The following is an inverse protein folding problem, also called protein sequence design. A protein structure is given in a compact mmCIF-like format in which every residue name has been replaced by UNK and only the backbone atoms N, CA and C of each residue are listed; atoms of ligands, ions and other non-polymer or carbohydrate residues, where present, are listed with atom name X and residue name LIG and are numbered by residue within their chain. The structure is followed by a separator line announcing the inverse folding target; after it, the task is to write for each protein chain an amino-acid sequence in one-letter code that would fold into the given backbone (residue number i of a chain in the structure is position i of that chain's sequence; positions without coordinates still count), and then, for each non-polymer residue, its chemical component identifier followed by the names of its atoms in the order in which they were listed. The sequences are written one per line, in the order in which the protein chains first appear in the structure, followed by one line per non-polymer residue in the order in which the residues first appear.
data_IF_857671227541
#
_entry.id   IF_857671227541
#
_cell.length_a   1.000
_cell.length_b   1.000
_cell.length_c   1.000
_cell.angle_alpha   90.00
_cell.angle_beta   90.00
_cell.angle_gamma   90.00
#
_symmetry.space_group_name_H-M   'P 1'
#
loop_
_entity.id
_entity.type
_entity.pdbx_description
1 polymer ?
#
# COMPACT_ATOMS: atom_id res chain seq x y z
N UNK A 1 -26.98 4.23 8.80
CA UNK A 1 -26.37 4.76 7.80
C UNK A 1 -25.00 4.22 7.57
N UNK A 2 -24.26 3.46 8.29
CA UNK A 2 -22.89 2.94 8.66
C UNK A 2 -22.54 1.52 7.76
N UNK A 3 -24.03 0.78 7.67
CA UNK A 3 -23.72 -0.95 6.53
C UNK A 3 -24.17 -0.29 5.13
N UNK A 4 -24.49 0.43 4.51
CA UNK A 4 -25.09 0.60 2.91
C UNK A 4 -23.56 1.95 2.76
N UNK A 5 -22.73 2.38 3.57
CA UNK A 5 -21.10 3.17 3.42
C UNK A 5 -20.55 2.66 3.05
N UNK A 6 -20.48 0.90 4.45
CA UNK A 6 -19.49 -0.01 4.42
C UNK A 6 -19.65 -0.70 3.24
N UNK A 7 -20.57 -1.11 2.81
CA UNK A 7 -20.83 -1.88 1.34
C UNK A 7 -19.99 -1.31 0.02
N UNK A 8 -20.21 -0.10 -0.08
CA UNK A 8 -20.10 1.13 -1.11
C UNK A 8 -18.15 1.45 -1.30
N UNK A 9 -17.70 0.95 -0.34
CA UNK A 9 -16.18 1.17 -0.13
C UNK A 9 -15.34 -0.24 -0.40
N UNK A 10 -15.96 -1.14 0.13
CA UNK A 10 -14.85 -2.72 -0.44
C UNK A 10 -15.68 -3.09 -1.32
N UNK A 11 -17.24 -2.57 -2.05
CA UNK A 11 -17.18 -2.66 -3.57
C UNK A 11 -16.42 -2.02 -4.49
N UNK A 12 -15.92 -0.51 -4.16
CA UNK A 12 -14.86 -0.01 -4.54
C UNK A 12 -13.27 -0.14 -4.65
N UNK A 13 -13.02 -0.97 -3.78
CA UNK A 13 -11.76 -1.68 -3.70
C UNK A 13 -11.57 -2.68 -4.48
N UNK A 14 -12.62 -3.57 -4.03
CA UNK A 14 -12.76 -4.87 -5.25
C UNK A 14 -12.83 -4.99 -6.73
N UNK A 15 -14.17 -3.63 -7.16
CA UNK A 15 -13.57 -3.62 -8.43
C UNK A 15 -12.24 -2.81 -9.09
N UNK A 16 -11.66 -1.87 -8.52
CA UNK A 16 -10.54 -1.63 -8.83
C UNK A 16 -9.05 -2.57 -8.31
N UNK A 17 -9.56 -3.90 -7.60
CA UNK A 17 -8.48 -4.92 -7.78
C UNK A 17 -8.77 -5.70 -8.67
N UNK A 18 -9.81 -6.06 -9.20
CA UNK A 18 -10.19 -6.74 -10.53
C UNK A 18 -9.86 -5.98 -11.46
N UNK A 19 -9.91 -4.89 -11.70
CA UNK A 19 -9.56 -3.71 -13.00
C UNK A 19 -7.75 -3.86 -12.86
N UNK A 20 -7.17 -3.89 -12.06
CA UNK A 20 -5.68 -4.07 -12.13
C UNK A 20 -5.46 -5.13 -12.19
N UNK A 21 -5.95 -6.52 -11.99
CA UNK A 21 -5.57 -7.88 -12.43
C UNK A 21 -5.62 -7.75 -13.44
N UNK A 22 -7.05 -7.80 -14.04
CA UNK A 22 -7.36 -8.21 -15.42
C UNK A 22 -7.00 -6.52 -17.08
N UNK A 23 -6.08 -5.72 -16.58
CA UNK A 23 -5.86 -4.71 -16.86
C UNK A 23 -4.18 -4.94 -16.90
N UNK A 24 -3.69 -5.59 -15.93
CA UNK A 24 -2.10 -5.91 -16.19
C UNK A 24 -1.57 -4.85 -15.10
N UNK A 25 -2.17 -3.92 -14.64
CA UNK A 25 -1.74 -2.56 -14.53
C UNK A 25 -0.86 -2.61 -13.67
N UNK A 26 0.57 -1.51 -13.88
CA UNK A 26 1.47 -1.19 -12.51
C UNK A 26 1.20 -0.02 -12.26
N UNK A 27 2.33 0.32 -11.39
CA UNK A 27 2.44 1.61 -10.68
C UNK A 27 2.55 2.81 -11.86
N UNK A 28 2.15 3.85 -11.67
CA UNK A 28 1.92 4.71 -12.66
C UNK A 28 1.12 4.66 -13.43
N UNK A 29 0.23 3.94 -14.02
CA UNK A 29 -1.05 3.36 -14.81
C UNK A 29 -2.43 4.27 -14.32
N UNK A 30 -2.78 4.81 -15.10
CA UNK A 30 -4.00 5.76 -15.32
C UNK A 30 -5.28 4.30 -14.68
N UNK A 31 -6.13 4.95 -13.48
CA UNK A 31 -7.12 4.00 -12.89
C UNK A 31 -7.89 4.81 -13.43
N UNK A 32 -9.36 4.16 -13.40
CA UNK A 32 -10.74 4.35 -14.30
C UNK A 32 -10.95 5.64 -13.50
N UNK A 33 -11.96 6.39 -13.80
CA UNK A 33 -12.11 7.69 -13.74
C UNK A 33 -13.75 7.62 -11.83
N UNK A 34 -13.65 8.56 -11.25
CA UNK A 34 -14.76 8.31 -10.50
C UNK A 34 -16.28 7.78 -10.84
N UNK A 35 -16.90 8.52 -12.33
CA UNK A 35 -17.82 8.34 -13.08
C UNK A 35 -17.87 7.19 -13.69
N UNK A 36 -16.81 7.19 -14.10
CA UNK A 36 -17.05 5.35 -14.67
C UNK A 36 -17.64 4.36 -13.29
N UNK A 37 -16.98 3.92 -12.30
CA UNK A 37 -17.03 3.40 -10.98
C UNK A 37 -18.48 3.62 -10.53
N UNK A 38 -18.60 4.90 -10.49
CA UNK A 38 -19.99 5.18 -9.83
C UNK A 38 -20.75 4.65 -11.07
N UNK A 39 -21.04 4.84 -12.06
CA UNK A 39 -21.85 3.94 -13.37
C UNK A 39 -21.67 2.62 -13.42
N UNK A 40 -20.81 1.95 -13.04
CA UNK A 40 -19.99 0.57 -13.18
C UNK A 40 -20.60 -0.10 -11.56
N UNK A 41 -20.71 0.64 -10.70
CA UNK A 41 -21.05 0.09 -9.33
C UNK A 41 -22.84 0.61 -8.75
N UNK A 42 -23.24 1.08 -9.65
CA UNK A 42 -24.25 1.87 -9.25
C UNK A 42 -24.39 2.63 -7.86
N UNK A 43 -23.30 2.84 -8.10
CA UNK A 43 -22.93 3.75 -6.35
C UNK A 43 -23.20 5.81 -6.69
N UNK A 44 -23.83 5.91 -5.28
CA UNK A 44 -22.92 7.95 -5.82
C UNK A 44 -21.60 8.22 -6.06
N UNK A 45 -21.29 8.77 -6.89
CA UNK A 45 -19.86 9.77 -7.38
C UNK A 45 -19.09 10.05 -5.67
N UNK A 46 -20.30 10.56 -4.78
CA UNK A 46 -19.60 10.90 -3.28
C UNK A 46 -18.92 9.92 -2.88
N UNK A 47 -19.53 8.34 -3.04
CA UNK A 47 -19.45 7.30 -2.27
C UNK A 47 -18.27 6.35 -2.75
N UNK A 48 -18.03 6.98 -3.99
CA UNK A 48 -16.35 6.36 -4.88
C UNK A 48 -15.53 7.32 -4.57
N UNK A 49 -15.82 8.51 -4.04
CA UNK A 49 -14.41 9.63 -4.10
C UNK A 49 -14.28 9.37 -2.73
N UNK A 50 -15.26 9.37 -1.85
CA UNK A 50 -14.38 8.74 -0.18
C UNK A 50 -14.05 7.43 -0.39
N UNK A 51 -14.21 6.66 -1.20
CA UNK A 51 -13.38 5.43 -1.13
C UNK A 51 -11.73 5.24 -1.72
N UNK A 52 -11.70 6.10 -2.59
CA UNK A 52 -10.57 6.79 -3.39
C UNK A 52 -10.11 7.64 -2.83
N UNK A 53 -10.22 8.42 -1.88
CA UNK A 53 -9.44 9.09 -1.21
C UNK A 53 -9.13 8.38 0.34
N UNK A 54 -9.91 7.43 0.14
CA UNK A 54 -9.37 6.27 1.22
C UNK A 54 -8.23 5.30 1.41
N UNK A 55 -8.03 4.82 -0.45
CA UNK A 55 -7.10 4.30 -0.88
C UNK A 55 -5.71 5.05 -1.18
N UNK A 56 -6.20 6.86 -1.43
CA UNK A 56 -4.77 7.83 -1.56
C UNK A 56 -4.27 8.08 -0.31
N UNK A 57 -5.17 7.77 0.96
CA UNK A 57 -5.05 8.00 2.07
C UNK A 57 -3.35 7.21 2.45
N UNK A 58 -4.15 5.94 2.41
CA UNK A 58 -2.97 4.75 2.59
C UNK A 58 -2.11 4.22 1.73
N UNK A 59 -2.09 5.16 0.15
CA UNK A 59 -0.36 5.06 -0.36
C UNK A 59 -1.17 4.21 -1.86
N UNK A 60 -2.46 3.57 -1.78
CA UNK A 60 -2.78 2.34 -2.93
C UNK A 60 -2.65 3.40 -4.36
N UNK A 61 -2.75 4.96 -4.26
CA UNK A 61 -3.20 5.65 -5.40
C UNK A 61 -3.03 6.94 -5.24
N UNK A 62 -2.58 7.39 -5.93
CA UNK A 62 -2.45 8.88 -6.06
C UNK A 62 -3.51 9.90 -6.83
N UNK A 63 -3.62 10.93 -6.95
CA UNK A 63 -4.70 11.73 -7.75
C UNK A 63 -3.73 12.72 -8.09
N UNK A 64 -3.82 13.06 -9.36
CA UNK A 64 -3.09 14.51 -10.10
C UNK A 64 -4.12 15.22 -10.21
N UNK A 65 -4.27 16.21 -9.46
CA UNK A 65 -5.19 17.71 -10.17
C UNK A 65 -5.29 17.77 -11.72
N UNK A 66 -6.87 17.63 -12.18
CA UNK A 66 -6.88 17.57 -13.72
C UNK A 66 -6.28 16.35 -14.65
N UNK A 67 -5.70 15.73 -14.06
CA UNK A 67 -5.21 14.57 -14.66
C UNK A 67 -5.83 12.93 -14.77
N UNK A 68 -6.26 12.70 -13.72
CA UNK A 68 -6.92 11.89 -13.20
C UNK A 68 -6.40 11.03 -11.80
N UNK A 69 -6.36 9.66 -11.41
CA UNK A 69 -5.99 8.84 -10.64
C UNK A 69 -4.84 8.13 -11.07
N UNK A 70 -4.31 7.39 -10.43
CA UNK A 70 -3.25 6.49 -10.95
C UNK A 70 -2.79 5.38 -9.94
N UNK A 71 -2.07 4.12 -9.78
CA UNK A 71 -1.91 2.91 -9.09
C UNK A 71 -0.65 3.43 -8.74
N UNK A 72 -0.53 3.65 -7.76
CA UNK A 72 1.08 4.11 -6.54
C UNK A 72 1.94 2.77 -6.37
N UNK A 73 3.00 3.25 -6.21
CA UNK A 73 4.43 2.52 -6.06
C UNK A 73 4.05 2.09 -3.95
N UNK A 74 3.44 0.97 -3.91
CA UNK A 74 3.28 0.71 -2.42
C UNK A 74 4.53 0.68 -1.98
N UNK A 75 5.66 0.35 -2.37
CA UNK A 75 6.99 0.07 -2.00
C UNK A 75 7.60 1.33 -1.81
N UNK A 76 7.07 2.82 -1.78
CA UNK A 76 7.63 3.62 -1.68
C UNK A 76 6.93 4.34 -0.73
N UNK A 77 5.91 4.04 0.16
CA UNK A 77 4.82 4.37 0.90
C UNK A 77 5.02 4.92 2.38
N UNK A 78 5.84 5.96 2.67
CA UNK A 78 6.08 6.89 3.80
C UNK A 78 5.05 6.09 4.91
N UNK A 79 3.65 5.89 4.75
CA UNK A 79 2.99 4.95 5.97
C UNK A 79 3.49 3.87 6.26
N UNK A 80 4.85 3.24 5.99
CA UNK A 80 5.37 1.71 6.45
C UNK A 80 6.01 2.69 7.59
N UNK A 81 6.92 3.55 7.21
CA UNK A 81 8.04 4.29 8.25
C UNK A 81 7.07 4.34 9.44
N UNK A 82 6.17 5.08 9.44
CA UNK A 82 5.24 5.38 10.17
C UNK A 82 4.14 4.67 11.17
N UNK A 83 3.67 4.08 10.65
CA UNK A 83 3.63 2.48 11.47
C UNK A 83 4.39 1.84 12.03
N UNK A 84 5.73 1.51 11.35
CA UNK A 84 7.03 0.80 11.99
C UNK A 84 7.37 1.70 13.13
N UNK A 85 7.62 2.93 13.25
CA UNK A 85 8.05 3.85 14.59
C UNK A 85 6.95 3.77 15.59
N UNK A 86 5.71 3.41 15.27
CA UNK A 86 4.85 3.31 16.25
C UNK A 86 4.48 1.77 16.99
N UNK A 87 4.69 0.89 16.31
CA UNK A 87 4.99 -0.61 16.33
C UNK A 87 6.17 -1.06 17.21
N UNK A 88 7.60 -0.68 16.76
CA UNK A 88 8.53 -1.11 17.16
C UNK A 88 9.34 0.19 18.19
N UNK A 89 9.30 -1.04 19.93
CA UNK A 89 9.64 0.05 20.48
C UNK A 89 10.74 -0.57 21.25
N UNK A 90 11.91 -1.45 20.94
CA UNK A 90 13.01 -1.76 21.45
C UNK A 90 13.92 -2.12 20.25
N UNK A 91 15.21 -1.93 20.86
CA UNK A 91 16.37 -2.69 19.82
C UNK A 91 16.06 -4.30 19.63
N UNK A 92 15.66 -4.95 20.35
CA UNK A 92 15.33 -6.77 20.43
C UNK A 92 14.12 -6.77 19.06
N UNK A 93 13.23 -5.82 18.93
CA UNK A 93 12.85 -5.91 17.71
C UNK A 93 13.07 -5.63 16.59
N UNK A 94 14.06 -4.86 16.47
CA UNK A 94 14.90 -4.30 15.09
C UNK A 94 15.66 -5.72 14.72
N UNK A 95 16.55 -6.63 15.98
CA UNK A 95 17.29 -7.45 15.76
C UNK A 95 16.11 -8.71 14.95
N UNK A 96 15.31 -8.78 15.45
CA UNK A 96 14.42 -9.38 15.13
C UNK A 96 13.60 -9.32 13.56
N UNK A 97 13.35 -7.89 13.09
CA UNK A 97 13.02 -8.12 11.85
C UNK A 97 14.17 -7.83 10.99
N UNK A 98 15.35 -7.59 11.41
CA UNK A 98 16.53 -8.20 11.01
C UNK A 98 16.86 -9.26 10.45
N UNK A 99 16.89 -9.92 11.20
CA UNK A 99 17.49 -11.79 11.47
C UNK A 99 16.19 -12.40 10.18
N UNK A 100 14.88 -11.60 10.17
CA UNK A 100 13.94 -12.21 9.46
C UNK A 100 13.96 -11.75 7.83
N UNK A 101 14.60 -10.96 7.66
CA UNK A 101 14.92 -10.05 6.52
C UNK A 101 15.88 -10.51 6.01
N UNK A 102 17.19 -11.28 6.61
CA UNK A 102 18.36 -11.85 5.98
C UNK A 102 18.02 -13.17 5.86
N UNK A 103 17.24 -13.80 6.47
CA UNK A 103 16.38 -15.26 5.99
C UNK A 103 15.78 -15.13 4.48
N UNK A 104 15.15 -13.91 4.18
CA UNK A 104 14.21 -13.68 3.16
C UNK A 104 15.52 -13.54 2.08
N UNK A 105 15.98 -12.62 2.64
CA UNK A 105 17.05 -12.40 1.24
C UNK A 105 17.91 -13.43 0.79
N UNK A 106 18.50 -13.86 1.86
CA UNK A 106 19.58 -15.41 1.60
C UNK A 106 18.43 -16.17 0.78
N UNK A 107 17.46 -16.64 0.97
CA UNK A 107 16.65 -17.20 0.48
C UNK A 107 16.38 -16.99 -0.93
N UNK A 108 16.19 -15.75 -1.34
CA UNK A 108 15.75 -15.24 -2.64
C UNK A 108 17.23 -15.40 -3.42
N UNK A 109 18.32 -14.78 -3.00
CA UNK A 109 19.72 -14.91 -3.27
C UNK A 109 20.06 -16.12 -3.18
N UNK A 110 19.99 -17.26 -2.63
CA UNK A 110 20.85 -18.70 -3.01
C UNK A 110 19.44 -19.57 -3.68
N UNK A 111 18.39 -18.93 -4.13
CA UNK A 111 17.26 -19.68 -5.16
C UNK A 111 17.41 -19.59 -6.16
N UNK A 112 17.89 -18.37 -6.35
CA UNK A 112 17.68 -17.37 -7.59
C UNK A 112 16.30 -17.05 -7.65
N UNK A 113 15.31 -16.97 -6.89
CA UNK A 113 13.82 -16.99 -7.17
C UNK A 113 13.20 -15.67 -7.12
N UNK A 114 12.49 -15.34 -7.76
CA UNK A 114 11.47 -14.63 -8.23
C UNK A 114 9.93 -14.04 -8.08
N UNK A 115 10.56 -14.66 -6.27
CA UNK A 115 9.24 -15.05 -5.56
C UNK A 115 8.87 -13.67 -5.07
N UNK A 116 7.73 -13.00 -5.83
CA UNK A 116 6.88 -11.83 -5.98
C UNK A 116 6.69 -11.45 -4.00
N UNK A 117 5.91 -12.19 -3.74
CA UNK A 117 5.31 -12.21 -1.99
C UNK A 117 6.81 -11.73 -1.16
N UNK A 118 7.54 -12.82 -0.91
CA UNK A 118 9.07 -12.61 -0.34
C UNK A 118 9.85 -11.45 -0.83
N UNK A 119 9.42 -11.23 -2.18
CA UNK A 119 10.65 -9.29 -2.62
C UNK A 119 10.12 -8.65 -1.91
N UNK A 120 8.55 -8.27 -1.82
CA UNK A 120 7.19 -7.18 -0.73
C UNK A 120 7.49 -6.93 0.18
N UNK A 121 7.53 -8.55 1.02
CA UNK A 121 7.80 -8.67 2.16
C UNK A 121 9.55 -8.57 3.02
N UNK A 122 9.71 -8.72 1.55
CA UNK A 122 11.47 -8.37 1.76
C UNK A 122 11.79 -6.21 2.00
N UNK A 123 11.25 -5.89 1.46
CA UNK A 123 11.29 -4.46 0.82
C UNK A 123 10.30 -3.99 2.29
N UNK A 124 9.15 -4.02 2.87
CA UNK A 124 8.60 -3.98 3.61
C UNK A 124 9.51 -3.95 4.84
N UNK A 125 10.23 -5.13 5.03
CA UNK A 125 10.93 -5.01 6.39
C UNK A 125 11.84 -3.66 6.54
N UNK A 126 12.50 -3.92 5.10
CA UNK A 126 13.24 -2.52 5.19
C UNK A 126 12.83 -0.86 5.76
N UNK A 127 11.55 -0.72 5.22
CA UNK A 127 10.38 0.13 5.93
C UNK A 127 10.74 0.00 7.59
N UNK A 128 10.15 -0.66 8.11
CA UNK A 128 10.50 -0.70 9.25
C UNK A 128 11.84 -0.81 10.61
N UNK A 129 12.77 -1.10 9.65
CA UNK A 129 14.04 -0.76 10.02
C UNK A 129 14.30 0.65 10.06
N UNK A 130 14.38 1.42 8.74
CA UNK A 130 14.63 2.21 8.82
C UNK A 130 13.36 3.39 10.04
N UNK A 131 12.63 3.59 9.89
CA UNK A 131 11.63 3.83 11.03
C UNK A 131 12.06 3.96 12.32
N UNK A 132 12.67 2.83 12.65
CA UNK A 132 13.39 2.91 14.31
C UNK A 132 14.54 3.46 14.34
N UNK A 133 15.56 3.77 13.53
CA UNK A 133 17.02 4.01 13.44
C UNK A 133 16.91 5.98 13.05
N UNK A 134 15.55 6.57 12.44
CA UNK A 134 14.90 7.68 12.50
C UNK A 134 14.64 8.33 14.41
N UNK A 135 14.21 7.32 14.70
CA UNK A 135 13.96 7.87 16.05
C UNK A 135 14.80 8.31 16.77
N UNK A 136 16.12 7.16 17.01
CA UNK A 136 17.30 7.61 17.73
C UNK A 136 17.79 9.32 17.34
N UNK A 137 17.83 9.88 16.24
CA UNK A 137 18.30 10.26 15.86
C UNK A 137 17.80 11.81 16.17
N UNK A 138 16.47 11.58 16.64
CA UNK A 138 15.87 12.27 17.30
C UNK A 138 15.90 13.11 18.83
N UNK A 139 16.36 12.06 19.55
CA UNK A 139 16.27 12.43 20.90
C UNK A 139 17.72 12.54 21.52
N UNK A 140 18.60 13.53 20.16
CA UNK A 140 19.93 14.16 21.15
C UNK A 140 19.97 15.66 21.15
#
# INVERSE_FOLDING_TARGET
MTEKQQKGFVSVVHELQEIIIDNHLSPGDKLPSERYLSDKLNISRSSVREALRAMELIGIISTKRGEGTFLSNMDDHQLFELIGSYLISSDKQIDEISEFKQVIEHHLTKTGSDNFIMTRVGNLLRHYEHAFNEQEDTDV
#
